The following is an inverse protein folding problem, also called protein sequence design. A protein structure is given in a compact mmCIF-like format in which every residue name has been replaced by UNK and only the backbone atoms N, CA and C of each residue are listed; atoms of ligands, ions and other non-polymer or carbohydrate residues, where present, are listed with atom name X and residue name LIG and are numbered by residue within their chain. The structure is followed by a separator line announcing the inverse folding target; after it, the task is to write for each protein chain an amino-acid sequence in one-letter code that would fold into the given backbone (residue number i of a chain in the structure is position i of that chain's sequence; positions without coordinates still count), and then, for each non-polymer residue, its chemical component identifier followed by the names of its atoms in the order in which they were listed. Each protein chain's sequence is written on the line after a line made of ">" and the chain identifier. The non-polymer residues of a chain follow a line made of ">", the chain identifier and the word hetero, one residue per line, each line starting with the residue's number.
data_IF_364482752664
#
_entry.id   IF_364482752664
#
_cell.length_a   1.000
_cell.length_b   1.000
_cell.length_c   1.000
_cell.angle_alpha   90.00
_cell.angle_beta   90.00
_cell.angle_gamma   90.00
#
_symmetry.space_group_name_H-M   'P 1'
#
loop_
_entity.id
_entity.type
_entity.pdbx_description
1 polymer ?
#
# COMPACT_ATOMS: atom_id res chain seq x y z
N UNK A 1 -19.34 5.20 30.94
CA UNK A 1 -18.19 4.46 30.55
C UNK A 1 -17.29 4.67 29.12
N UNK A 2 -16.21 5.70 29.93
CA UNK A 2 -15.41 6.31 28.54
C UNK A 2 -14.27 5.01 28.15
N UNK A 3 -14.63 4.88 27.24
CA UNK A 3 -13.34 3.99 26.51
C UNK A 3 -12.71 4.90 25.77
N UNK A 4 -10.93 4.57 25.84
CA UNK A 4 -10.11 6.01 25.39
C UNK A 4 -10.24 5.41 24.24
N UNK A 5 -10.22 6.09 23.17
CA UNK A 5 -10.34 6.39 21.74
C UNK A 5 -8.72 6.43 21.16
N UNK A 6 -7.90 5.42 22.07
CA UNK A 6 -6.35 5.35 21.10
C UNK A 6 -6.68 4.86 19.91
N UNK A 7 -6.71 5.77 18.92
CA UNK A 7 -6.95 5.20 17.41
C UNK A 7 -4.81 4.66 17.55
N UNK A 8 -4.96 3.13 16.95
CA UNK A 8 -4.07 2.65 16.59
C UNK A 8 -2.97 3.18 16.11
N UNK A 9 -1.72 4.31 16.56
CA UNK A 9 -0.53 5.08 15.36
C UNK A 9 0.29 3.74 15.65
N UNK A 10 -0.05 3.60 14.09
CA UNK A 10 0.77 2.37 13.55
C UNK A 10 1.78 2.41 13.23
N UNK A 11 2.78 2.09 14.66
CA UNK A 11 4.37 1.70 14.98
C UNK A 11 4.95 0.74 13.83
N UNK A 12 4.33 0.88 12.53
CA UNK A 12 5.07 0.24 11.29
C UNK A 12 6.31 1.59 11.27
N UNK A 13 7.39 0.49 10.42
CA UNK A 13 8.85 1.68 9.92
C UNK A 13 8.42 2.30 8.98
N UNK A 14 7.68 2.14 7.54
CA UNK A 14 7.10 2.76 6.98
C UNK A 14 5.65 3.35 6.69
N UNK A 15 5.88 4.48 7.06
CA UNK A 15 4.40 5.95 6.98
C UNK A 15 3.14 4.93 5.66
N UNK A 16 4.01 4.64 4.72
CA UNK A 16 2.85 4.46 3.19
C UNK A 16 3.83 2.93 2.66
N UNK A 17 2.87 2.80 2.02
CA UNK A 17 3.16 1.05 1.13
C UNK A 17 2.65 1.32 -0.53
N UNK A 18 3.68 0.39 -1.09
CA UNK A 18 3.45 0.07 -2.81
C UNK A 18 1.92 -0.47 -2.95
N UNK A 19 1.29 0.07 -3.94
CA UNK A 19 0.58 -0.62 -4.27
C UNK A 19 0.44 -0.95 -5.82
N UNK A 20 0.89 -1.35 -6.71
CA UNK A 20 1.02 -1.67 -8.17
C UNK A 20 -0.53 -1.55 -8.43
N UNK A 21 -0.57 -0.21 -9.60
CA UNK A 21 -1.62 -0.17 -10.29
C UNK A 21 -2.63 -1.24 -11.06
N UNK A 22 -1.79 -2.54 -11.46
CA UNK A 22 -2.83 -3.29 -11.60
C UNK A 22 -3.62 -4.47 -10.58
N UNK A 23 -2.59 -3.86 -9.36
CA UNK A 23 -3.73 -4.23 -8.20
C UNK A 23 -4.60 -3.77 -7.41
N UNK A 24 -5.13 -2.86 -8.26
CA UNK A 24 -6.05 -1.95 -7.76
C UNK A 24 -7.51 -2.82 -7.67
N UNK A 25 -7.83 -3.33 -6.27
CA UNK A 25 -9.07 -3.66 -6.01
C UNK A 25 -10.54 -3.26 -6.80
N UNK A 26 -10.87 -4.33 -7.30
CA UNK A 26 -12.37 -4.13 -8.15
C UNK A 26 -13.26 -4.50 -6.84
N UNK A 27 -14.57 -3.42 -7.03
CA UNK A 27 -15.92 -4.08 -6.54
C UNK A 27 -16.10 -2.23 -5.51
N UNK A 28 -17.35 -2.46 -5.29
CA UNK A 28 -17.62 -1.06 -4.13
C UNK A 28 -16.87 -0.94 -3.04
N UNK A 29 -16.85 0.01 -2.70
CA UNK A 29 -15.96 0.72 -1.32
C UNK A 29 -15.60 2.08 -1.52
N UNK A 30 -15.55 3.01 -0.54
CA UNK A 30 -14.96 4.49 -0.77
C UNK A 30 -13.47 4.34 -0.56
N UNK A 31 -12.83 3.49 -0.30
CA UNK A 31 -11.39 3.43 -0.40
C UNK A 31 -10.90 2.69 -1.99
N UNK A 32 -11.87 1.63 -2.39
CA UNK A 32 -11.50 1.53 -3.54
C UNK A 32 -11.85 2.80 -4.88
N UNK A 33 -12.93 3.47 -4.92
CA UNK A 33 -13.21 4.73 -5.02
C UNK A 33 -11.64 5.74 -5.14
N UNK A 34 -11.39 5.93 -3.81
CA UNK A 34 -10.47 6.83 -3.87
C UNK A 34 -8.30 6.24 -4.11
N UNK A 35 -8.72 4.53 -4.41
CA UNK A 35 -7.51 4.64 -4.81
C UNK A 35 -8.02 4.55 -6.49
N UNK A 36 -8.57 4.69 -6.97
CA UNK A 36 -9.09 4.89 -8.52
C UNK A 36 -8.67 6.39 -8.72
N UNK A 37 -9.25 7.24 -8.22
CA UNK A 37 -9.07 8.65 -8.55
C UNK A 37 -7.56 8.45 -8.24
N UNK A 38 -6.92 8.29 -6.75
CA UNK A 38 -5.41 8.80 -6.77
C UNK A 38 -4.24 8.26 -8.07
N UNK A 39 -5.12 7.10 -8.22
CA UNK A 39 -3.97 6.33 -9.43
C UNK A 39 -4.19 6.92 -10.50
N UNK A 40 -4.87 7.96 -10.75
CA UNK A 40 -5.16 9.10 -12.08
C UNK A 40 -4.95 10.53 -11.63
N UNK A 41 -4.45 10.51 -10.56
CA UNK A 41 -4.10 11.79 -10.25
C UNK A 41 -3.05 12.73 -10.93
N UNK A 42 -2.64 13.41 -11.05
CA UNK A 42 -1.24 13.84 -11.25
C UNK A 42 -0.22 13.73 -10.47
N UNK A 43 0.94 12.94 -11.11
CA UNK A 43 2.21 12.96 -9.90
C UNK A 43 3.37 14.06 -10.05
N UNK A 44 2.87 14.30 -10.81
CA UNK A 44 3.72 16.10 -11.54
C UNK A 44 2.74 17.09 -11.55
N UNK A 45 3.42 18.44 -11.13
CA UNK A 45 2.16 20.03 -11.83
C UNK A 45 2.53 19.65 -13.13
N UNK A 46 1.58 20.80 -13.61
CA UNK A 46 1.73 20.92 -15.35
C UNK A 46 0.39 20.89 -15.82
N UNK A 47 0.14 20.80 -16.84
CA UNK A 47 -1.24 21.46 -17.85
C UNK A 47 -1.58 20.21 -18.62
N UNK A 48 -3.03 20.13 -18.56
CA UNK A 48 -3.96 18.84 -19.28
C UNK A 48 -4.76 19.66 -20.46
N UNK A 49 -5.30 19.31 -21.68
CA UNK A 49 -6.37 19.67 -22.43
C UNK A 49 -7.43 19.12 -22.37
N UNK A 50 -8.25 19.95 -21.83
CA UNK A 50 -9.42 19.42 -22.08
C UNK A 50 -11.14 20.25 -22.10
N UNK A 51 -11.83 19.92 -22.98
CA UNK A 51 -13.00 20.62 -23.71
C UNK A 51 -12.03 22.15 -24.29
N UNK A 52 -11.41 21.39 -25.29
CA UNK A 52 -10.38 22.60 -25.87
C UNK A 52 -9.84 24.02 -25.47
N UNK A 53 -9.67 23.29 -23.94
CA UNK A 53 -8.98 24.67 -22.52
C UNK A 53 -7.79 23.76 -22.38
N UNK A 54 -6.91 24.18 -22.13
CA UNK A 54 -5.41 24.04 -21.30
C UNK A 54 -5.84 24.63 -20.08
N UNK A 55 -6.00 23.36 -19.11
CA UNK A 55 -5.88 23.48 -17.75
C UNK A 55 -4.65 23.38 -16.88
N UNK A 56 -4.36 24.41 -15.72
CA UNK A 56 -3.19 24.18 -15.10
C UNK A 56 -3.79 22.68 -14.43
N UNK A 57 -3.11 21.81 -13.76
CA UNK A 57 -3.24 20.74 -13.34
C UNK A 57 -1.76 20.63 -11.69
N UNK A 58 -2.27 20.94 -10.69
CA UNK A 58 -1.80 20.93 -9.46
C UNK A 58 -1.33 19.44 -9.46
N UNK A 59 0.00 19.18 -8.53
CA UNK A 59 -0.05 17.66 -7.92
C UNK A 59 -0.82 17.28 -7.18
N UNK A 60 -1.08 16.15 -7.43
CA UNK A 60 -2.05 14.72 -6.91
C UNK A 60 -3.16 15.31 -7.17
N UNK A 61 -3.61 16.03 -8.41
CA UNK A 61 -4.86 16.82 -8.78
C UNK A 61 -5.40 15.84 -10.15
N UNK A 62 -6.61 15.99 -10.70
CA UNK A 62 -7.10 15.59 -12.04
C UNK A 62 -8.25 16.80 -12.32
N UNK A 63 -7.83 16.65 -13.77
CA UNK A 63 -9.20 17.69 -14.54
C UNK A 63 -9.34 16.87 -15.95
N UNK A 64 -11.00 16.72 -15.86
CA UNK A 64 -11.68 16.24 -16.30
C UNK A 64 -13.48 17.00 -16.51
N UNK A 65 -13.97 15.64 -17.20
CA UNK A 65 -15.30 15.93 -16.81
C UNK A 65 -16.02 14.82 -16.95
N UNK A 66 -17.61 15.13 -16.46
CA UNK A 66 -18.08 13.73 -15.98
C UNK A 66 -18.26 12.28 -16.51
N UNK A 67 -17.99 12.80 -17.85
CA UNK A 67 -17.25 10.96 -18.47
C UNK A 67 -16.28 10.47 -18.09
N UNK A 68 -14.93 11.44 -18.09
CA UNK A 68 -14.00 10.96 -17.22
C UNK A 68 -13.78 10.29 -15.94
N UNK A 69 -14.79 11.43 -14.91
CA UNK A 69 -14.76 10.75 -13.78
C UNK A 69 -15.93 9.31 -13.57
N UNK A 70 -16.54 9.14 -14.35
CA UNK A 70 -17.35 7.92 -14.26
C UNK A 70 -16.36 6.97 -14.62
N UNK A 71 -15.46 6.70 -15.51
CA UNK A 71 -14.84 6.06 -16.50
C UNK A 71 -14.00 5.45 -14.99
N UNK A 72 -13.07 6.86 -14.17
CA UNK A 72 -11.99 6.69 -13.75
C UNK A 72 -12.99 5.50 -12.07
N UNK A 73 -14.32 5.82 -11.87
CA UNK A 73 -14.60 5.05 -10.83
C UNK A 73 -15.68 3.97 -10.93
N UNK A 74 -15.86 3.75 -12.28
CA UNK A 74 -16.35 2.43 -12.62
C UNK A 74 -17.73 2.67 -12.84
N UNK A 75 -18.57 3.99 -12.86
CA UNK A 75 -19.79 4.02 -12.33
C UNK A 75 -20.41 4.47 -13.34
N UNK A 76 -21.79 4.00 -13.89
CA UNK A 76 -22.04 4.39 -15.32
C UNK A 76 -23.47 5.61 -14.94
N UNK A 77 -23.59 5.57 -13.88
CA UNK A 77 -24.44 7.26 -13.47
C UNK A 77 -23.69 8.08 -13.12
N UNK A 78 -24.52 9.17 -13.51
CA UNK A 78 -23.89 10.10 -13.45
C UNK A 78 -24.23 11.21 -11.50
N UNK A 79 -25.45 10.91 -11.55
CA UNK A 79 -25.75 10.93 -9.87
C UNK A 79 -25.20 9.88 -8.75
N UNK A 80 -24.94 9.12 -8.88
CA UNK A 80 -24.01 7.68 -8.15
C UNK A 80 -22.52 8.40 -8.04
N UNK A 81 -21.94 9.04 -9.75
CA UNK A 81 -19.87 8.92 -9.69
C UNK A 81 -20.76 10.28 -8.24
N UNK A 82 -21.08 11.51 -8.59
CA UNK A 82 -21.16 12.54 -8.19
C UNK A 82 -21.00 12.53 -6.60
N UNK A 83 -22.07 11.59 -6.35
CA UNK A 83 -22.73 11.05 -4.38
C UNK A 83 -21.46 10.43 -3.99
N UNK A 84 -20.55 10.02 -4.85
CA UNK A 84 -18.98 8.96 -4.49
C UNK A 84 -18.33 10.42 -4.00
N UNK A 85 -18.19 10.86 -4.90
CA UNK A 85 -17.12 12.42 -4.87
C UNK A 85 -17.87 13.21 -3.49
N UNK A 86 -18.95 13.18 -3.55
CA UNK A 86 -19.46 14.09 -1.86
C UNK A 86 -18.95 13.20 -0.65
N UNK A 87 -19.25 11.82 -0.90
CA UNK A 87 -18.68 11.25 0.03
C UNK A 87 -17.30 10.87 0.66
N UNK A 88 -16.51 10.88 -0.52
CA UNK A 88 -15.20 10.90 -0.67
C UNK A 88 -14.66 12.38 0.17
N UNK A 89 -15.40 13.58 0.01
CA UNK A 89 -15.12 14.50 -0.11
C UNK A 89 -15.68 14.76 1.88
N UNK A 90 -16.51 14.03 1.96
CA UNK A 90 -17.24 14.29 3.46
C UNK A 90 -16.42 13.95 4.41
N UNK A 91 -15.71 12.15 4.15
CA UNK A 91 -14.47 11.93 4.80
C UNK A 91 -13.29 12.32 4.71
N UNK A 92 -13.01 13.71 3.76
CA UNK A 92 -12.05 14.35 3.85
C UNK A 92 -10.79 13.98 3.08
N UNK A 93 -11.02 12.93 2.49
CA UNK A 93 -10.21 12.61 1.40
C UNK A 93 -9.74 13.38 0.12
N UNK A 94 -10.79 13.70 -0.24
CA UNK A 94 -10.60 14.60 -1.55
C UNK A 94 -11.01 16.39 -1.64
N UNK A 95 -10.84 17.28 -2.10
CA UNK A 95 -11.43 18.57 -2.15
C UNK A 95 -11.74 18.25 -3.76
N UNK A 96 -13.10 18.23 -4.47
CA UNK A 96 -13.49 18.61 -5.80
C UNK A 96 -14.04 19.77 -5.80
N UNK A 97 -14.09 20.24 -7.38
CA UNK A 97 -15.57 21.20 -7.62
C UNK A 97 -15.65 20.67 -9.41
N UNK A 98 -17.03 21.03 -9.27
CA UNK A 98 -18.07 21.09 -10.72
C UNK A 98 -18.70 22.58 -11.01
N UNK A 99 -17.68 22.91 -12.27
CA UNK A 99 -18.69 23.80 -12.84
C UNK A 99 -19.62 23.68 -13.87
N UNK A 100 -20.48 24.66 -13.25
CA UNK A 100 -21.59 24.31 -14.34
C UNK A 100 -21.94 25.26 -15.37
N UNK A 101 -20.92 25.87 -15.98
CA UNK A 101 -20.91 26.40 -17.17
C UNK A 101 -19.84 25.95 -17.99
N UNK A 102 -18.84 25.37 -17.43
CA UNK A 102 -17.50 24.98 -18.36
C UNK A 102 -17.61 23.54 -18.25
N UNK A 103 -18.94 22.61 -17.68
CA UNK A 103 -18.72 21.76 -17.04
C UNK A 103 -17.18 21.04 -16.54
N UNK A 104 -16.13 21.60 -16.45
CA UNK A 104 -15.07 21.15 -15.90
C UNK A 104 -15.47 20.68 -14.38
N UNK A 105 -14.82 19.49 -14.65
CA UNK A 105 -15.17 18.81 -12.93
C UNK A 105 -13.02 18.61 -12.78
N UNK A 106 -12.89 19.40 -11.30
CA UNK A 106 -11.73 19.17 -10.87
C UNK A 106 -11.26 18.54 -9.71
N UNK A 107 -10.14 17.45 -9.35
CA UNK A 107 -10.60 16.49 -7.67
C UNK A 107 -8.91 16.97 -7.43
N UNK A 108 -8.56 16.78 -5.72
CA UNK A 108 -7.20 16.82 -5.38
C UNK A 108 -7.61 15.79 -4.09
N UNK A 109 -6.48 15.27 -4.02
CA UNK A 109 -6.06 14.10 -3.06
C UNK A 109 -5.19 14.85 -2.30
N UNK A 110 -6.10 14.76 -0.62
CA UNK A 110 -5.51 15.29 0.39
C UNK A 110 -4.57 14.33 1.27
N UNK A 111 -4.45 13.11 1.26
CA UNK A 111 -3.66 12.20 1.74
C UNK A 111 -2.30 12.02 0.43
N UNK A 112 -1.76 12.96 -0.16
CA UNK A 112 -1.01 12.41 -1.25
C UNK A 112 0.88 12.15 -0.36
N UNK A 113 1.46 11.28 -1.16
CA UNK A 113 2.83 10.80 -0.67
C UNK A 113 3.74 11.98 -1.50
N UNK A 114 3.94 12.85 -1.20
CA UNK A 114 4.51 13.66 -1.88
C UNK A 114 5.82 13.32 -2.60
N UNK A 115 6.73 13.14 -1.44
CA UNK A 115 8.02 12.43 -1.87
C UNK A 115 7.81 11.04 -2.67
N UNK A 116 6.71 10.84 -3.43
CA UNK A 116 6.74 9.86 -4.68
C UNK A 116 6.77 10.71 -5.96
N UNK A 117 6.65 12.14 -6.08
CA UNK A 117 6.02 12.90 -7.08
C UNK A 117 7.38 13.21 -7.41
N UNK A 118 7.24 13.93 -9.02
CA UNK A 118 7.97 14.40 -10.17
C UNK A 118 8.39 15.57 -9.81
N UNK A 119 9.25 16.38 -10.92
CA UNK A 119 9.62 17.81 -10.46
C UNK A 119 8.04 18.41 -12.21
N UNK A 120 7.91 19.65 -11.49
CA UNK A 120 6.74 20.48 -13.08
C UNK A 120 7.34 20.17 -13.97
N UNK A 121 6.91 19.89 -14.93
CA UNK A 121 7.02 19.99 -16.32
C UNK A 121 5.67 20.22 -17.05
N UNK A 122 6.25 21.57 -17.69
CA UNK A 122 4.73 22.14 -19.04
C UNK A 122 4.39 21.11 -20.09
N UNK A 123 5.46 20.34 -20.64
CA UNK A 123 5.25 19.91 -22.14
C UNK A 123 5.20 17.99 -21.78
N UNK A 124 5.37 17.56 -20.73
CA UNK A 124 5.68 16.34 -19.72
C UNK A 124 4.40 15.82 -19.67
N UNK A 125 4.38 14.61 -19.65
CA UNK A 125 3.33 13.32 -18.71
C UNK A 125 3.02 13.85 -17.63
N UNK A 126 1.66 14.48 -17.01
CA UNK A 126 1.82 14.44 -15.35
C UNK A 126 0.88 13.52 -15.01
N UNK A 127 0.30 12.59 -15.67
CA UNK A 127 -0.80 11.60 -15.20
C UNK A 127 -0.17 10.26 -15.12
N UNK A 128 0.24 9.45 -14.43
CA UNK A 128 0.01 8.01 -14.68
C UNK A 128 -0.60 6.75 -15.95
N UNK A 129 0.00 6.44 -16.80
CA UNK A 129 -0.44 5.98 -17.23
C UNK A 129 -1.19 4.81 -16.60
N UNK A 130 -2.10 4.06 -17.30
CA UNK A 130 -2.69 3.10 -16.63
C UNK A 130 -2.11 1.88 -16.34
N UNK A 131 -2.63 1.31 -14.88
CA UNK A 131 -1.86 -0.16 -15.48
C UNK A 131 -0.25 0.03 -14.89
N UNK A 132 0.38 1.07 -15.46
CA UNK A 132 1.81 1.23 -15.00
C UNK A 132 2.59 1.94 -13.63
N UNK A 133 3.38 0.90 -13.40
CA UNK A 133 4.16 2.02 -11.97
C UNK A 133 3.29 1.40 -10.53
N UNK A 134 3.33 1.90 -9.59
CA UNK A 134 2.78 1.97 -7.97
C UNK A 134 2.35 3.27 -7.63
N UNK A 135 1.36 3.06 -6.68
CA UNK A 135 0.28 4.27 -5.60
C UNK A 135 1.03 4.07 -4.83
N UNK A 136 1.96 5.53 -4.28
CA UNK A 136 1.83 5.74 -2.58
C UNK A 136 0.35 5.54 -2.22
N UNK A 137 0.35 4.28 -0.74
CA UNK A 137 -0.32 4.24 -0.14
C UNK A 137 -0.34 4.86 1.46
N UNK A 138 -0.90 5.64 1.91
CA UNK A 138 -0.73 6.38 3.15
C UNK A 138 -1.18 4.76 4.17
N UNK A 139 -0.37 3.99 5.13
CA UNK A 139 -0.83 3.21 5.93
C UNK A 139 -2.05 3.30 6.69
N UNK A 140 -2.57 4.39 6.90
CA UNK A 140 -3.42 5.37 8.30
C UNK A 140 -4.60 5.43 7.43
N UNK A 141 -4.83 5.38 6.08
CA UNK A 141 -5.52 5.86 5.11
C UNK A 141 -7.36 5.08 5.45
N UNK A 142 -7.47 3.94 5.61
CA UNK A 142 -8.79 2.96 5.82
C UNK A 142 -8.82 3.11 7.45
N UNK A 143 -7.79 3.76 8.16
CA UNK A 143 -8.43 4.04 9.69
C UNK A 143 -9.76 5.25 9.80
N UNK A 144 -9.46 5.82 9.00
CA UNK A 144 -10.86 7.55 9.16
C UNK A 144 -12.26 6.72 8.86
N UNK A 145 -12.22 5.51 8.09
CA UNK A 145 -13.66 5.05 7.79
C UNK A 145 -13.75 3.46 9.13
N UNK A 146 -12.62 3.05 9.31
CA UNK A 146 -12.87 2.24 10.65
C UNK A 146 -13.19 3.01 12.20
N UNK A 147 -12.21 4.07 12.21
CA UNK A 147 -12.76 5.23 13.09
C UNK A 147 -14.29 6.15 12.84
N UNK A 148 -14.63 6.00 12.10
CA UNK A 148 -16.06 6.92 11.66
C UNK A 148 -16.93 5.59 11.73
N UNK A 149 -16.66 4.02 11.93
CA UNK A 149 -17.78 3.14 12.01
C UNK A 149 -18.27 2.62 11.24
N UNK A 150 -17.72 3.17 9.74
CA UNK A 150 -17.99 2.87 8.39
C UNK A 150 -18.16 1.58 8.12
N UNK A 151 -19.71 0.68 7.61
CA UNK A 151 -19.59 -0.72 7.57
C UNK A 151 -19.09 -0.58 6.03
N UNK A 152 -17.37 -1.24 5.93
CA UNK A 152 -16.81 -1.07 4.96
C UNK A 152 -17.39 -2.46 3.72
N UNK A 153 -17.46 -2.14 2.27
CA UNK A 153 -17.32 -2.88 1.33
C UNK A 153 -16.26 -3.66 1.20
N UNK A 154 -16.47 -4.26 0.42
CA UNK A 154 -15.21 -5.26 -0.38
C UNK A 154 -13.94 -4.40 -0.67
N UNK A 155 -13.86 -3.64 -1.53
CA UNK A 155 -12.77 -2.59 -2.26
C UNK A 155 -12.30 -2.27 -0.38
N UNK A 156 -12.51 -2.02 0.27
CA UNK A 156 -12.12 -1.38 1.78
C UNK A 156 -11.59 -2.40 2.55
N UNK A 157 -12.38 -3.30 2.69
CA UNK A 157 -11.01 -4.52 3.54
C UNK A 157 -10.07 -4.98 2.43
N UNK A 158 -10.41 -4.89 1.43
CA UNK A 158 -8.81 -5.17 1.06
C UNK A 158 -8.12 -4.11 0.70
N UNK A 159 -7.98 -3.31 0.89
CA UNK A 159 -7.08 -1.88 0.79
C UNK A 159 -6.68 -2.05 2.41
N UNK A 160 -7.55 -2.41 3.31
CA UNK A 160 -7.19 -2.55 4.40
C UNK A 160 -6.19 -3.53 4.75
N UNK A 161 -6.24 -4.42 4.38
CA UNK A 161 -4.91 -5.51 4.32
C UNK A 161 -3.77 -5.07 3.86
N UNK A 162 -3.89 -4.63 2.47
CA UNK A 162 -2.62 -3.95 1.77
C UNK A 162 -2.27 -3.07 2.63
N UNK A 163 -2.55 -1.94 2.93
CA UNK A 163 -2.18 -0.71 3.98
C UNK A 163 -1.56 -1.44 5.30
N UNK A 164 -1.87 -2.70 5.84
CA UNK A 164 -0.82 -3.28 6.84
C UNK A 164 -0.13 -4.49 6.84
N UNK A 165 -0.26 -4.42 5.14
CA UNK A 165 1.08 -5.59 4.79
C UNK A 165 2.40 -5.33 5.21
N UNK A 166 2.85 -5.95 6.58
CA UNK A 166 4.69 -5.63 6.40
C UNK A 166 5.59 -6.87 6.28
N UNK A 167 6.55 -6.31 5.68
CA UNK A 167 7.97 -7.30 4.95
C UNK A 167 9.21 -7.39 6.15
N UNK A 168 9.90 -7.96 6.03
CA UNK A 168 10.52 -8.14 7.47
C UNK A 168 10.88 -6.93 8.52
N UNK A 169 9.66 -7.04 8.87
CA UNK A 169 9.26 -6.32 10.35
C UNK A 169 10.15 -6.77 11.36
N UNK A 170 10.93 -5.95 12.68
CA UNK A 170 11.36 -6.78 13.27
C UNK A 170 10.49 -7.03 14.82
N UNK A 171 9.36 -6.04 14.53
CA UNK A 171 7.88 -7.03 15.65
C UNK A 171 7.02 -8.21 14.83
N UNK A 172 7.40 -8.92 14.00
CA UNK A 172 6.69 -9.75 13.05
C UNK A 172 7.86 -11.01 12.58
N UNK A 173 8.06 -11.99 13.09
CA UNK A 173 9.16 -13.28 12.78
C UNK A 173 8.21 -13.47 11.64
N UNK A 174 7.09 -14.18 11.42
CA UNK A 174 6.58 -14.28 10.11
C UNK A 174 6.60 -13.31 8.33
N UNK A 175 7.12 -12.47 8.70
CA UNK A 175 6.78 -11.08 8.10
C UNK A 175 8.35 -11.31 7.52
N UNK A 176 9.08 -11.58 8.00
CA UNK A 176 10.38 -12.59 7.24
C UNK A 176 10.45 -13.88 6.25
N UNK A 177 9.34 -14.18 6.19
CA UNK A 177 8.72 -15.45 5.19
C UNK A 177 8.61 -14.98 4.20
N UNK A 178 6.86 -13.90 4.34
CA UNK A 178 6.40 -13.50 3.48
C UNK A 178 5.90 -12.58 3.89
N UNK A 179 5.55 -11.44 3.24
CA UNK A 179 4.85 -10.19 3.41
C UNK A 179 3.54 -10.73 4.26
N UNK A 180 3.22 -10.24 5.76
CA UNK A 180 2.25 -10.41 6.44
C UNK A 180 1.58 -9.16 6.60
N UNK A 181 0.03 -9.92 7.03
CA UNK A 181 -0.61 -8.57 7.40
C UNK A 181 -0.83 -8.48 8.77
N UNK A 182 -0.50 -7.53 9.54
CA UNK A 182 -0.33 -6.91 10.72
C UNK A 182 -1.02 -5.29 11.29
N UNK A 183 -1.68 -5.38 12.38
CA UNK A 183 -2.24 -4.53 12.91
C UNK A 183 -1.51 -3.78 13.71
N UNK A 184 -1.16 -3.06 13.67
CA UNK A 184 -0.59 -2.23 14.59
C UNK A 184 0.82 -3.37 15.51
N UNK A 185 1.44 -2.98 16.41
CA UNK A 185 2.37 -3.38 16.68
C UNK A 185 2.29 -5.10 17.11
N UNK A 186 0.93 -5.30 17.88
CA UNK A 186 0.47 -6.47 18.54
C UNK A 186 -0.76 -7.13 17.69
N UNK A 187 -0.56 -7.35 16.53
CA UNK A 187 -1.65 -7.40 15.60
C UNK A 187 -1.11 -8.46 14.00
N UNK A 188 -0.52 -9.29 14.38
CA UNK A 188 0.41 -10.01 13.67
C UNK A 188 -0.72 -11.37 13.65
N UNK A 189 -1.12 -11.87 14.50
CA UNK A 189 -2.16 -12.99 14.67
C UNK A 189 -3.76 -12.06 14.34
N UNK A 190 -4.06 -12.51 13.69
CA UNK A 190 -5.88 -12.18 12.97
C UNK A 190 -6.76 -12.66 13.59
N UNK A 191 -7.59 -12.79 14.04
CA UNK A 191 -8.96 -13.41 14.38
C UNK A 191 -10.01 -12.74 13.88
N UNK A 192 -10.97 -13.44 12.83
CA UNK A 192 -12.24 -13.03 12.20
C UNK A 192 -13.24 -11.90 12.70
N UNK A 193 -12.95 -12.29 13.93
CA UNK A 193 -14.00 -11.70 15.19
C UNK A 193 -13.36 -10.27 14.78
N UNK A 194 -12.10 -9.69 15.22
CA UNK A 194 -11.94 -8.70 15.47
C UNK A 194 -11.31 -7.44 14.13
N UNK A 195 -11.57 -8.38 13.24
CA UNK A 195 -11.21 -7.99 11.90
C UNK A 195 -12.92 -7.17 11.27
N UNK A 196 -13.97 -8.70 11.80
CA UNK A 196 -15.57 -8.35 11.69
C UNK A 196 -15.80 -6.33 12.16
N UNK A 197 -15.28 -6.90 13.51
CA UNK A 197 -15.46 -5.72 14.19
C UNK A 197 -15.22 -4.46 13.77
N UNK A 198 -13.86 -4.41 12.90
CA UNK A 198 -13.32 -3.10 12.58
C UNK A 198 -13.98 -2.52 11.40
N UNK A 199 -14.41 -3.70 10.30
CA UNK A 199 -14.99 -3.81 9.23
C UNK A 199 -16.59 -3.44 9.13
N UNK A 200 -17.59 -4.20 10.65
CA UNK A 200 -18.72 -3.62 11.04
C UNK A 200 -19.42 -4.59 9.86
N UNK A 201 -18.54 -6.04 10.00
CA UNK A 201 -19.28 -7.35 9.21
C UNK A 201 -19.37 -8.23 10.41
N UNK A 202 -19.78 -9.18 10.15
CA UNK A 202 -20.15 -10.86 11.25
C UNK A 202 -18.97 -11.24 10.27
N UNK A 203 -18.51 -12.13 11.01
CA UNK A 203 -17.34 -13.90 11.10
C UNK A 203 -17.75 -14.54 9.70
N UNK A 204 -18.88 -14.74 9.24
CA UNK A 204 -19.27 -15.52 8.05
C UNK A 204 -18.50 -14.65 6.46
N UNK A 205 -18.78 -13.16 6.92
CA UNK A 205 -18.41 -12.19 5.68
C UNK A 205 -17.32 -12.33 5.32
N UNK A 206 -16.37 -11.80 6.51
CA UNK A 206 -15.13 -11.78 6.64
C UNK A 206 -14.45 -13.26 6.31
N UNK A 207 -14.76 -14.51 6.55
CA UNK A 207 -14.29 -15.51 5.91
C UNK A 207 -14.27 -15.72 4.42
N UNK A 208 -15.66 -15.32 4.18
CA UNK A 208 -15.85 -15.01 2.67
C UNK A 208 -15.35 -14.36 1.91
N UNK A 209 -15.13 -13.29 2.70
CA UNK A 209 -13.95 -12.46 1.72
C UNK A 209 -12.69 -12.70 1.90
N UNK A 210 -12.04 -13.01 2.62
CA UNK A 210 -10.86 -14.06 2.57
C UNK A 210 -10.65 -15.19 1.74
N UNK A 211 -12.09 -15.96 1.77
CA UNK A 211 -11.56 -17.15 0.37
C UNK A 211 -11.56 -16.26 -0.51
N UNK A 212 -12.43 -15.30 -1.06
CA UNK A 212 -12.73 -14.89 -2.27
C UNK A 212 -11.22 -14.47 -2.85
N UNK A 213 -10.61 -13.88 -2.08
CA UNK A 213 -9.60 -13.38 -2.12
C UNK A 213 -8.07 -13.80 -1.57
N UNK A 214 -8.62 -15.26 -1.27
CA UNK A 214 -7.11 -16.31 -1.15
C UNK A 214 -5.84 -16.09 -1.84
N UNK A 215 -5.94 -16.03 -3.05
CA UNK A 215 -4.71 -15.71 -4.22
C UNK A 215 -3.72 -14.21 -3.96
N UNK A 216 -4.86 -13.80 -3.13
CA UNK A 216 -3.80 -12.01 -2.64
C UNK A 216 -3.28 -12.12 -1.49
N UNK A 217 -4.42 -12.48 -0.69
CA UNK A 217 -4.31 -13.26 0.94
C UNK A 217 -4.14 -14.30 1.43
N UNK A 218 -3.49 -14.86 1.46
CA UNK A 218 -3.65 -16.83 1.76
C UNK A 218 -3.56 -16.19 3.49
N UNK A 219 -4.91 -16.98 3.77
CA UNK A 219 -5.19 -17.47 5.22
C UNK A 219 -4.42 -18.44 5.87
N UNK A 220 -3.37 -18.43 7.04
CA UNK A 220 -3.10 -19.61 7.94
C UNK A 220 -3.69 -20.00 8.71
N UNK A 221 -4.36 -20.69 9.33
CA UNK A 221 -5.16 -20.81 10.99
C UNK A 221 -3.88 -21.55 11.60
N UNK A 222 -3.83 -21.19 12.74
CA UNK A 222 -3.20 -21.46 14.05
C UNK A 222 -3.62 -22.21 14.67
N UNK A 223 -2.97 -23.22 14.89
CA UNK A 223 -3.61 -24.09 16.22
C UNK A 223 -4.88 -23.86 17.25
N UNK A 224 -5.59 -24.48 17.76
CA UNK A 224 -6.36 -24.43 19.06
C UNK A 224 -7.27 -22.62 18.40
N UNK A 225 -7.24 -21.58 19.33
CA UNK A 225 -8.48 -20.92 19.24
C UNK A 225 -7.56 -18.97 18.81
N UNK A 226 -5.95 -19.15 18.97
CA UNK A 226 -5.17 -18.34 18.54
C UNK A 226 -5.49 -17.26 17.33
N UNK A 227 -6.22 -18.06 16.28
CA UNK A 227 -6.74 -16.73 15.01
C UNK A 227 -5.57 -17.73 14.09
N UNK A 228 -5.34 -16.92 13.10
CA UNK A 228 -5.08 -16.93 11.73
C UNK A 228 -3.73 -15.45 11.55
N UNK A 229 -2.98 -16.05 11.06
CA UNK A 229 -1.91 -15.15 9.95
C UNK A 229 -2.50 -14.94 8.76
N UNK A 230 -2.22 -14.12 8.18
CA UNK A 230 -2.96 -13.78 6.43
C UNK A 230 -1.58 -13.08 5.92
N UNK A 231 -0.87 -13.42 4.67
CA UNK A 231 0.33 -13.30 3.96
C UNK A 231 -0.63 -12.35 2.60
N UNK A 232 0.08 -11.85 2.24
CA UNK A 232 0.08 -10.73 0.58
C UNK A 232 0.87 -11.60 0.29
N UNK A 233 0.83 -12.09 -0.91
CA UNK A 233 1.42 -12.70 -1.53
C UNK A 233 1.96 -11.99 -3.04
N UNK A 234 1.01 -10.98 -3.24
CA UNK A 234 1.30 -9.75 -4.60
C UNK A 234 1.62 -8.52 -4.03
N UNK A 235 2.56 -8.53 -2.84
CA UNK A 235 2.73 -7.19 -2.14
C UNK A 235 4.60 -7.18 -2.51
N UNK A 236 4.93 -5.90 -3.29
CA UNK A 236 6.19 -6.07 -3.74
C UNK A 236 6.98 -5.93 -3.44
N UNK A 237 7.97 -7.19 -3.33
CA UNK A 237 9.57 -7.90 -2.39
C UNK A 237 10.35 -7.44 -3.35
N UNK A 238 10.33 -7.23 -4.45
CA UNK A 238 11.40 -7.38 -5.18
C UNK A 238 11.93 -9.05 -5.63
N UNK A 239 11.16 -10.14 -4.98
CA UNK A 239 11.69 -11.66 -5.32
C UNK A 239 10.32 -12.36 -5.43
N UNK A 240 11.10 -13.25 -5.99
CA UNK A 240 9.33 -14.31 -5.67
C UNK A 240 9.47 -14.92 -4.60
N UNK A 241 8.47 -14.96 -3.90
CA UNK A 241 8.74 -15.41 -2.77
C UNK A 241 7.42 -16.33 -2.40
N UNK A 242 7.97 -17.38 -2.12
CA UNK A 242 6.10 -18.39 -1.48
C UNK A 242 5.67 -18.17 -0.67
N UNK A 243 5.02 -18.89 -0.18
CA UNK A 243 3.85 -18.78 0.90
C UNK A 243 4.76 -20.17 1.70
N UNK A 244 5.13 -19.06 3.01
CA UNK A 244 5.73 -20.44 4.01
C UNK A 244 4.61 -21.65 4.32
N UNK A 245 5.38 -22.94 4.41
CA UNK A 245 4.44 -24.13 4.80
C UNK A 245 4.25 -23.98 6.44
N UNK A 246 2.64 -24.74 6.56
CA UNK A 246 2.26 -24.98 7.68
C UNK A 246 4.06 -25.38 8.84
N UNK A 247 4.40 -25.99 8.31
CA UNK A 247 6.20 -26.51 9.36
C UNK A 247 7.04 -25.24 9.49
N UNK A 248 7.33 -24.41 8.72
CA UNK A 248 7.87 -22.88 8.77
C UNK A 248 7.51 -22.13 9.55
N UNK A 249 5.90 -22.27 9.65
CA UNK A 249 5.09 -21.45 10.59
C UNK A 249 5.39 -22.28 12.06
N UNK A 250 5.11 -23.30 12.28
CA UNK A 250 5.28 -23.72 13.52
C UNK A 250 6.69 -24.00 14.27
N UNK A 251 7.50 -23.80 13.40
CA UNK A 251 8.90 -23.74 13.48
C UNK A 251 9.18 -22.32 14.37
N UNK A 252 8.46 -21.11 13.65
CA UNK A 252 8.73 -19.89 14.09
C UNK A 252 8.08 -19.70 15.64
N UNK A 253 6.91 -20.31 15.36
CA UNK A 253 5.81 -20.14 16.63
C UNK A 253 6.44 -20.99 17.75
N UNK A 254 7.22 -22.48 17.74
CA UNK A 254 7.58 -22.79 18.77
C UNK A 254 8.93 -22.06 19.02
N UNK A 255 9.82 -21.37 18.06
CA UNK A 255 11.19 -20.91 18.84
C UNK A 255 10.40 -19.59 19.19
N UNK A 256 9.35 -18.76 19.03
CA UNK A 256 8.70 -17.88 20.08
C UNK A 256 8.58 -18.05 21.24
N UNK A 257 7.67 -19.59 21.65
CA UNK A 257 7.05 -20.29 22.68
C UNK A 257 8.19 -20.74 23.66
N UNK A 258 9.23 -20.87 22.94
CA UNK A 258 11.15 -21.29 23.70
C UNK A 258 11.74 -20.18 24.26
N UNK A 259 11.55 -18.87 23.52
CA UNK A 259 12.11 -17.99 23.81
C UNK A 259 11.54 -17.01 25.02
N UNK A 260 10.38 -17.53 25.36
CA UNK A 260 9.06 -16.61 26.64
C UNK A 260 9.32 -17.29 27.71
N UNK A 261 10.23 -18.35 27.65
CA UNK A 261 10.63 -18.89 29.17
C UNK A 261 9.01 -19.36 29.70
N UNK A 262 8.33 -20.20 29.78
CA UNK A 262 6.72 -20.31 30.21
C UNK A 262 6.20 -19.66 31.13
N UNK A 263 5.48 -18.63 30.47
CA UNK A 263 4.09 -18.17 31.47
C UNK A 263 3.23 -19.27 30.24
N UNK A 264 2.77 -20.27 31.38
CA UNK A 264 2.02 -21.36 30.79
C UNK A 264 0.86 -20.61 29.65
N UNK A 265 1.57 -21.73 28.72
CA UNK A 265 0.65 -21.45 27.10
C UNK A 265 -1.14 -21.59 26.81
N UNK A 266 -1.09 -22.63 28.42
CA UNK A 266 -2.88 -22.88 28.11
C UNK A 266 -3.59 -22.20 28.71
N UNK A 267 -3.66 -20.87 28.87
CA UNK A 267 -3.92 -20.38 29.23
C UNK A 267 -4.29 -18.79 28.20
N UNK A 268 -3.34 -18.68 27.06
CA UNK A 268 -3.19 -17.88 26.13
C UNK A 268 -4.27 -17.31 25.42
N UNK A 269 -4.62 -16.33 25.50
CA UNK A 269 -5.21 -15.68 24.50
C UNK A 269 -4.96 -15.13 23.60
N UNK A 270 -5.20 -14.87 22.64
CA UNK A 270 -5.14 -14.15 20.74
C UNK A 270 -3.66 -12.86 21.41
N UNK A 271 -4.12 -12.09 22.59
CA UNK A 271 -3.47 -10.93 22.67
C UNK A 271 -1.92 -11.36 23.20
N UNK A 272 -2.17 -11.95 24.15
CA UNK A 272 -0.55 -12.61 25.05
C UNK A 272 0.16 -13.48 23.76
N UNK A 273 -0.71 -13.87 22.86
CA UNK A 273 0.48 -14.30 21.97
C UNK A 273 0.62 -13.67 20.73
N UNK A 274 0.21 -12.51 20.38
CA UNK A 274 0.75 -11.32 19.62
C UNK A 274 1.93 -10.36 20.55
N UNK A 275 1.71 -10.13 21.66
CA UNK A 275 2.55 -9.89 22.14
C UNK A 275 3.79 -10.08 22.70
N UNK A 276 3.72 -12.12 22.37
CA UNK A 276 5.07 -12.66 22.65
C UNK A 276 5.98 -12.65 21.09
N UNK A 277 4.74 -12.86 20.18
CA UNK A 277 5.55 -12.62 18.54
C UNK A 277 6.21 -11.34 18.54
N UNK A 278 5.62 -9.83 18.87
CA UNK A 278 6.15 -8.51 18.93
C UNK A 278 7.45 -8.60 19.61
N UNK A 279 7.64 -8.81 20.97
CA UNK A 279 8.74 -8.96 21.48
C UNK A 279 9.71 -9.64 21.19
N UNK A 280 9.29 -11.10 21.01
CA UNK A 280 10.82 -11.96 20.47
C UNK A 280 10.97 -11.82 19.49
N UNK A 281 10.10 -11.74 18.03
CA UNK A 281 11.04 -11.25 16.67
C UNK A 281 12.14 -11.01 16.21
N UNK A 282 12.45 -9.93 17.23
CA UNK A 282 13.70 -9.38 16.68
C UNK A 282 14.33 -9.78 16.91
N UNK A 283 14.52 -11.08 17.84
CA UNK A 283 15.54 -12.13 17.82
C UNK A 283 15.70 -13.48 17.16
N UNK A 284 14.81 -13.05 16.28
CA UNK A 284 14.53 -14.16 15.32
C UNK A 284 14.90 -13.89 14.38
N UNK A 285 14.41 -12.65 14.03
CA UNK A 285 15.07 -11.90 12.12
C UNK A 285 16.76 -12.48 12.49
N UNK A 286 16.82 -13.01 11.19
CA UNK A 286 18.31 -13.18 10.63
C UNK A 286 19.43 -12.27 11.17
N UNK A 287 20.57 -12.13 11.77
CA UNK A 287 21.22 -10.96 11.95
C UNK A 287 21.64 -10.32 10.96
N UNK A 288 21.14 -9.52 10.86
CA UNK A 288 21.51 -8.10 9.19
C UNK A 288 21.51 -7.20 9.68
N UNK A 289 22.94 -6.78 9.88
CA UNK A 289 24.03 -5.89 9.28
C UNK A 289 23.87 -4.76 10.50
N UNK A 290 25.04 -4.32 11.21
CA UNK A 290 25.11 -3.31 12.07
C UNK A 290 24.13 -2.19 12.01
N UNK A 291 24.07 -1.22 12.99
CA UNK A 291 23.00 -0.33 13.24
C UNK A 291 23.69 0.89 12.52
N UNK A 292 23.21 1.23 11.51
CA UNK A 292 23.66 2.04 10.65
C UNK A 292 23.65 3.64 12.23
N UNK A 293 24.30 4.14 12.95
CA UNK A 293 24.53 5.37 13.25
C UNK A 293 24.98 6.85 12.04
N UNK A 294 23.74 7.08 12.88
CA UNK A 294 23.71 8.65 11.20
C UNK A 294 24.72 9.06 11.01
N UNK A 295 24.75 9.35 9.65
CA UNK A 295 25.03 10.42 8.97
C UNK A 295 24.61 10.58 7.71
N UNK A 296 25.05 11.93 6.83
CA UNK A 296 23.39 12.45 6.02
C UNK A 296 23.74 10.95 4.36
N UNK A 297 22.93 10.65 4.35
CA UNK A 297 22.41 10.66 2.49
C UNK A 297 20.89 11.10 2.44
N UNK A 298 20.52 12.15 2.13
CA UNK A 298 19.18 11.81 1.48
C UNK A 298 18.74 10.90 0.71
N UNK A 299 17.97 10.18 1.01
CA UNK A 299 17.22 8.80 0.34
C UNK A 299 16.85 9.04 -0.92
N UNK A 300 17.75 9.32 -2.16
CA UNK A 300 16.98 10.18 -3.40
C UNK A 300 16.15 9.24 -3.63
N UNK A 301 14.75 9.06 -3.54
CA UNK A 301 13.97 8.67 -4.13
C UNK A 301 14.52 8.23 -5.91
N UNK A 302 14.56 7.04 -6.26
CA UNK A 302 14.76 6.60 -7.47
C UNK A 302 14.92 7.52 -8.56
N UNK A 303 16.27 8.43 -9.31
CA UNK A 303 16.19 9.19 -10.48
C UNK A 303 16.06 7.87 -11.40
N UNK A 304 14.52 7.73 -11.77
CA UNK A 304 14.50 7.14 -13.33
C UNK A 304 13.23 6.38 -12.98
N UNK A 305 11.94 6.02 -13.98
CA UNK A 305 10.58 6.97 -13.68
C UNK A 305 9.85 6.12 -13.41
N UNK A 306 9.13 6.06 -12.12
CA UNK A 306 7.89 5.47 -11.43
C UNK A 306 6.67 5.70 -12.32
N UNK A 307 6.73 5.93 -13.01
CA UNK A 307 5.47 6.82 -13.70
C UNK A 307 5.81 6.64 -15.55
N UNK A 308 6.50 6.18 -16.45
CA UNK A 308 6.57 5.91 -17.77
C UNK A 308 6.58 4.97 -18.48
N UNK A 309 5.22 4.66 -19.37
CA UNK A 309 5.59 3.15 -20.04
C UNK A 309 6.40 2.65 -20.95
N UNK A 310 6.61 1.76 -20.86
CA UNK A 310 7.68 0.81 -21.74
C UNK A 310 7.77 1.70 -23.57
N UNK A 311 8.17 2.56 -23.56
CA UNK A 311 8.13 2.32 -25.26
C UNK A 311 8.84 0.74 -26.41
N UNK A 312 8.12 0.38 -26.69
CA UNK A 312 7.97 -1.46 -27.25
C UNK A 312 8.53 -0.92 -28.80
N UNK A 313 9.52 0.05 -28.94
CA UNK A 313 10.60 0.01 -30.16
C UNK A 313 11.14 1.72 -30.43
N UNK A 314 12.18 1.49 -29.06
CA UNK A 314 12.62 2.69 -28.94
C UNK A 314 14.52 2.69 -29.60
N UNK A 315 14.19 2.67 -31.32
CA UNK A 315 15.35 3.80 -31.76
C UNK A 315 15.02 5.04 -31.94
N UNK A 316 14.33 5.86 -31.86
CA UNK A 316 14.18 6.82 -31.50
C UNK A 316 13.50 7.65 -30.26
N UNK A 317 14.15 7.83 -29.13
CA UNK A 317 13.57 8.38 -27.92
C UNK A 317 13.49 9.88 -28.06
N UNK A 318 12.59 10.67 -28.56
CA UNK A 318 11.85 11.78 -27.66
C UNK A 318 12.02 11.86 -26.23
N UNK A 319 12.88 12.61 -25.67
CA UNK A 319 13.31 12.95 -24.44
C UNK A 319 11.81 13.46 -23.45
N UNK A 320 11.40 13.42 -22.62
CA UNK A 320 9.97 13.27 -21.82
C UNK A 320 10.01 14.74 -21.24
N UNK A 321 11.21 15.55 -21.11
CA UNK A 321 11.02 16.80 -21.06
C UNK A 321 13.30 16.72 -20.88
N UNK A 322 13.47 18.21 -21.59
CA UNK A 322 14.62 18.54 -22.10
C UNK A 322 15.45 18.39 -21.10
N UNK A 323 16.46 17.40 -21.17
CA UNK A 323 17.67 17.00 -20.32
C UNK A 323 17.97 16.72 -19.43
N UNK A 324 18.51 15.23 -18.91
CA UNK A 324 19.78 15.29 -19.15
C UNK A 324 20.19 13.50 -19.33
N UNK A 325 21.61 13.37 -20.60
CA UNK A 325 21.73 12.11 -21.15
C UNK A 325 21.17 10.66 -19.74
N UNK A 326 20.46 10.09 -20.53
CA UNK A 326 20.59 8.22 -20.09
C UNK A 326 21.43 7.42 -21.14
N UNK A 327 22.69 7.56 -20.37
CA UNK A 327 23.17 5.79 -20.69
C UNK A 327 22.34 5.12 -20.73
N UNK A 328 22.70 4.16 -21.87
CA UNK A 328 22.41 3.07 -22.31
C UNK A 328 21.50 1.84 -21.39
N UNK A 329 20.14 1.12 -21.70
CA UNK A 329 19.17 0.34 -21.13
C UNK A 329 20.49 -0.22 -20.00
N UNK A 330 20.23 -0.41 -18.33
CA UNK A 330 21.01 -1.74 -18.19
C UNK A 330 19.25 -2.35 -17.71
N UNK A 331 20.05 -4.05 -18.12
CA UNK A 331 18.86 -5.10 -17.58
C UNK A 331 18.02 -5.15 -16.33
N UNK A 332 16.96 -5.69 -16.23
CA UNK A 332 15.59 -5.86 -15.62
C UNK A 332 16.49 -6.01 -14.06
N UNK A 333 17.48 -6.44 -13.83
CA UNK A 333 18.04 -6.48 -12.56
C UNK A 333 18.57 -5.06 -11.50
N UNK A 334 18.24 -4.37 -12.18
CA UNK A 334 17.82 -2.79 -11.51
C UNK A 334 16.28 -2.38 -10.75
N UNK A 335 15.44 -3.33 -10.83
CA UNK A 335 14.26 -2.81 -9.72
C UNK A 335 14.50 -4.10 -8.48
N UNK A 336 14.88 -2.98 -7.86
CA UNK A 336 15.50 -3.59 -6.71
C UNK A 336 14.66 -3.01 -4.92
N UNK A 337 13.98 -3.94 -4.41
CA UNK A 337 13.40 -4.10 -3.45
C UNK A 337 14.22 -3.42 -2.51
N UNK A 338 13.99 -3.29 -0.98
CA UNK A 338 14.91 -2.78 0.03
C UNK A 338 16.13 -3.48 -0.07
N UNK A 339 17.08 -2.52 -0.32
CA UNK A 339 18.71 -2.77 -0.30
C UNK A 339 18.88 -4.03 0.20
N UNK A 340 20.02 -4.48 -1.17
CA UNK A 340 20.60 -5.38 -0.74
C UNK A 340 22.01 -5.15 -1.43
N UNK A 341 23.19 -5.96 -0.40
CA UNK A 341 24.44 -5.40 -0.52
C UNK A 341 25.58 -6.39 -1.81
N UNK A 342 25.82 -5.97 -2.42
CA UNK A 342 26.81 -6.50 -3.96
C UNK A 342 28.47 -5.90 -3.47
N UNK A 343 29.49 -6.55 -2.28
CA UNK A 343 30.80 -6.47 -2.65
C UNK A 343 31.34 -6.51 -3.97
N UNK A 344 31.75 -5.77 -4.23
CA UNK A 344 33.11 -6.05 -5.24
C UNK A 344 33.62 -4.96 -4.97
N UNK A 345 35.00 -5.45 -3.55
CA UNK A 345 36.12 -5.33 -4.04
C UNK A 345 37.58 -6.04 -4.93
N UNK A 346 38.01 -5.21 -5.50
CA UNK A 346 39.27 -6.00 -6.09
C UNK A 346 39.16 -5.55 -7.80
N UNK A 347 39.70 -4.12 -7.92
CA UNK A 347 40.74 -3.94 -9.03
C UNK A 347 42.34 -3.14 -8.69
N UNK A 348 43.05 -3.39 -8.10
CA UNK A 348 44.30 -2.51 -7.70
C UNK A 348 44.64 -1.25 -8.11
N UNK A 349 45.39 -0.18 -7.53
CA UNK A 349 46.20 0.26 -7.86
C UNK A 349 47.52 0.24 -6.89
N UNK A 350 48.84 -0.09 -7.58
CA UNK A 350 50.44 0.03 -7.35
C UNK A 350 50.61 -1.51 -6.91
#
# INVERSE_FOLDING_TARGET
>A
MNIPTTSPQCLLKYKWVKLPRQELPQGKGVMGAWARLASRAAFRPGQAKYCGHINDVPLASWVGGIVGLKSILGIKERQKALAMMDKLSEYGYITYSLDSKTKKLSYTIKDWVVECSGAACSDGVIYATEGYGFLCLPRNITARLADSYYKFDDSDAWLDLWCHTVWQDKHNAFSHTAPAVQFGQYGAILTLEKLGIRWGWDKTKVWRFLQKHRDVFTLHKLPGSFGCLVFNTHYPTGAEIGIPSGDEIMRILDEIRIRSKNTHFQTLNNERLNKSVAWYSKNLAPQAAPEYTGMSSESRVSVFPTYISLCWNCNNCSYDCWGNGLRTIPDNSMIRGPCDNRNSGGFGYE
#
